data_IF_822823554300
#
_entry.id   IF_822823554300
#
_cell.length_a   1.000
_cell.length_b   1.000
_cell.length_c   1.000
_cell.angle_alpha   90.00
_cell.angle_beta   90.00
_cell.angle_gamma   90.00
#
_symmetry.space_group_name_H-M   'P 1'
#
loop_
_entity.id
_entity.type
_entity.pdbx_description
1 polymer ?
#
# COMPACT_ATOMS: atom_id res chain seq x y z
N UNK A 1 4.73 10.03 -5.71
CA UNK A 1 3.61 9.35 -4.72
C UNK A 1 4.42 8.40 -3.86
N UNK A 2 4.72 8.72 -2.75
CA UNK A 2 5.34 7.66 -1.88
C UNK A 2 4.84 6.71 -1.20
N UNK A 3 5.09 5.69 -0.90
CA UNK A 3 4.53 4.08 -0.25
C UNK A 3 5.46 3.74 1.05
N UNK A 4 4.96 4.11 2.15
CA UNK A 4 5.50 3.47 3.09
C UNK A 4 5.35 1.67 3.78
N UNK A 5 5.82 0.84 4.07
CA UNK A 5 5.96 -0.20 4.33
C UNK A 5 5.99 -0.27 6.12
N UNK A 6 5.37 -1.01 6.74
CA UNK A 6 5.24 -0.23 8.15
C UNK A 6 5.21 -2.25 8.27
N UNK A 7 6.11 -2.28 10.14
CA UNK A 7 5.95 -3.85 10.34
C UNK A 7 6.56 -5.07 9.70
N UNK A 8 5.99 -6.04 9.43
CA UNK A 8 6.08 -7.23 8.68
C UNK A 8 5.72 -7.11 7.62
N UNK A 9 5.26 -6.38 7.09
CA UNK A 9 5.13 -5.55 5.64
C UNK A 9 6.42 -5.43 5.05
N UNK A 10 7.52 -4.66 5.50
CA UNK A 10 8.77 -4.19 5.69
C UNK A 10 9.62 -5.19 5.34
N UNK A 11 9.70 -6.32 6.35
CA UNK A 11 10.45 -7.72 5.60
C UNK A 11 9.79 -8.39 4.54
N UNK A 12 8.53 -8.16 3.95
CA UNK A 12 8.24 -8.85 2.43
C UNK A 12 8.64 -8.14 1.59
N UNK A 13 8.72 -6.93 1.46
CA UNK A 13 8.96 -5.80 0.79
C UNK A 13 10.59 -5.07 0.44
N UNK A 14 10.73 -5.87 1.46
CA UNK A 14 12.24 -5.45 1.78
C UNK A 14 12.73 -4.13 1.86
N UNK A 15 11.51 -3.24 1.98
CA UNK A 15 12.02 -1.63 1.41
C UNK A 15 10.97 -1.07 2.82
N UNK A 16 11.55 -0.03 3.16
CA UNK A 16 10.82 0.72 4.64
C UNK A 16 9.79 2.00 3.93
N UNK A 17 10.36 2.13 2.24
CA UNK A 17 9.60 2.96 1.42
C UNK A 17 9.62 2.73 -0.15
N UNK A 18 8.88 3.18 -0.96
CA UNK A 18 9.38 3.47 -2.22
C UNK A 18 8.64 4.80 -2.61
N UNK A 19 9.46 5.20 -3.94
CA UNK A 19 9.22 6.33 -4.67
C UNK A 19 8.38 5.45 -5.93
N UNK A 20 7.42 6.25 -6.50
CA UNK A 20 6.74 6.00 -7.67
C UNK A 20 6.56 7.64 -8.69
N UNK A 21 7.27 7.40 -9.55
CA UNK A 21 7.10 8.81 -10.39
C UNK A 21 6.41 8.56 -11.80
N UNK A 22 6.08 7.40 -12.25
CA UNK A 22 5.39 7.35 -12.94
C UNK A 22 4.90 6.37 -12.85
N UNK A 23 3.22 6.77 -14.02
CA UNK A 23 1.94 5.42 -13.80
C UNK A 23 1.84 5.05 -12.52
N UNK A 24 2.03 5.56 -11.28
CA UNK A 24 0.89 5.46 -10.15
C UNK A 24 -0.17 5.25 -10.27
N UNK A 25 -0.44 4.40 -9.17
CA UNK A 25 -2.22 3.73 -9.41
C UNK A 25 -2.79 4.55 -8.88
N UNK A 26 -4.20 4.65 -9.29
CA UNK A 26 -4.97 5.55 -9.45
C UNK A 26 -6.04 6.02 -8.41
N UNK A 27 -6.26 4.35 -7.76
CA UNK A 27 -6.77 4.69 -6.25
C UNK A 27 -6.63 3.13 -5.92
N UNK A 28 -6.86 2.75 -4.46
CA UNK A 28 -6.32 1.57 -3.65
C UNK A 28 -6.48 0.60 -4.49
N UNK A 29 -7.63 -0.13 -5.00
CA UNK A 29 -7.66 -1.27 -5.70
C UNK A 29 -6.52 -1.44 -6.91
N UNK A 30 -6.45 -0.08 -7.48
CA UNK A 30 -5.07 -0.37 -8.43
C UNK A 30 -3.93 -0.31 -7.92
N UNK A 31 -3.61 0.19 -6.80
CA UNK A 31 -2.59 -0.37 -5.78
C UNK A 31 -2.26 -1.73 -5.07
N UNK A 32 -3.71 -2.01 -4.88
CA UNK A 32 -3.28 -3.15 -4.40
C UNK A 32 -3.12 -4.86 -5.94
N UNK A 33 -3.05 -4.26 -6.77
CA UNK A 33 -2.98 -4.92 -7.96
C UNK A 33 -1.15 -4.72 -8.13
N UNK A 34 -1.08 -3.66 -8.04
CA UNK A 34 0.63 -3.45 -8.24
C UNK A 34 1.28 -3.99 -7.53
N UNK A 35 1.15 -3.69 -5.76
CA UNK A 35 1.24 -5.11 -4.52
C UNK A 35 1.74 -5.97 -4.78
N UNK A 36 0.60 -6.55 -5.22
CA UNK A 36 0.66 -8.28 -5.89
C UNK A 36 1.57 -8.47 -7.10
N UNK A 37 1.72 -7.45 -7.96
CA UNK A 37 2.30 -7.79 -9.02
C UNK A 37 3.77 -7.96 -8.53
N UNK A 38 4.04 -6.52 -7.30
CA UNK A 38 5.44 -6.39 -7.08
C UNK A 38 6.04 -7.25 -6.22
N UNK A 39 4.71 -7.69 -5.18
CA UNK A 39 5.62 -8.79 -4.17
C UNK A 39 4.68 -9.78 -3.92
N UNK A 40 4.74 -11.04 -4.67
CA UNK A 40 3.63 -12.09 -4.29
C UNK A 40 3.34 -12.32 -3.28
N UNK A 41 4.50 -12.13 -2.14
CA UNK A 41 3.68 -12.74 -0.69
C UNK A 41 3.02 -11.63 -0.39
N UNK A 42 2.70 -10.93 -0.88
CA UNK A 42 1.86 -10.09 -0.15
C UNK A 42 -0.18 -10.56 -0.69
N UNK A 43 0.33 -11.10 -1.64
CA UNK A 43 -0.99 -11.28 -2.32
C UNK A 43 -1.91 -11.91 -1.60
N UNK A 44 -1.70 -12.88 -0.46
CA UNK A 44 -2.82 -13.78 0.75
C UNK A 44 -3.62 -12.56 1.30
N UNK A 45 -2.42 -11.67 1.96
CA UNK A 45 -2.76 -10.77 3.01
C UNK A 45 -3.81 -9.53 2.38
N UNK A 46 -3.58 -9.02 1.13
CA UNK A 46 -4.72 -8.65 0.51
C UNK A 46 -5.75 -9.29 -0.22
N UNK A 47 -5.99 -10.11 -0.24
CA UNK A 47 -7.28 -11.62 -0.86
C UNK A 47 -7.45 -11.12 0.98
N UNK A 48 -7.38 -11.24 1.34
CA UNK A 48 -8.12 -11.45 3.09
C UNK A 48 -8.01 -10.24 3.66
N UNK A 49 -8.13 -9.43 2.77
CA UNK A 49 -8.38 -7.18 3.50
C UNK A 49 -7.74 -7.45 4.97
N UNK A 50 -6.42 -7.84 4.96
CA UNK A 50 -5.90 -7.83 6.45
C UNK A 50 -5.18 -6.22 6.51
N UNK A 51 -4.51 -5.89 5.37
CA UNK A 51 -3.80 -4.69 5.49
C UNK A 51 -4.63 -3.28 5.50
N UNK A 52 -3.88 -2.73 6.04
CA UNK A 52 -4.96 -1.17 6.66
C UNK A 52 -3.91 -0.44 5.16
N UNK A 53 -4.67 0.76 4.74
CA UNK A 53 -4.45 1.93 4.36
C UNK A 53 -4.42 3.33 4.82
N UNK A 54 -3.16 4.16 4.79
CA UNK A 54 -3.85 5.49 5.85
C UNK A 54 -3.27 6.43 4.38
N UNK A 55 -3.71 7.06 3.68
CA UNK A 55 -3.61 8.37 2.85
C UNK A 55 -3.35 9.69 3.27
N UNK A 56 -2.17 10.39 3.12
CA UNK A 56 -1.66 11.30 3.55
C UNK A 56 -1.81 11.77 5.39
N UNK A 57 -1.94 10.32 6.45
CA UNK A 57 -2.15 10.34 7.56
C UNK A 57 -3.60 10.16 8.16
N UNK A 58 -4.22 10.07 7.06
CA UNK A 58 -5.82 9.77 6.82
C UNK A 58 -5.82 8.35 6.46
N UNK A 59 -6.82 7.55 7.65
CA UNK A 59 -7.18 5.93 7.59
C UNK A 59 -8.19 6.12 6.73
N UNK A 60 -8.33 4.68 5.58
CA UNK A 60 -9.25 4.83 4.91
C UNK A 60 -9.66 3.18 4.72
N UNK A 61 -10.84 3.00 5.01
CA UNK A 61 -11.27 1.45 4.50
C UNK A 61 -11.96 0.89 2.97
N UNK A 62 -12.12 2.46 2.36
CA UNK A 62 -12.71 2.11 1.28
C UNK A 62 -11.81 2.67 0.04
N UNK A 63 -12.39 2.08 -1.22
CA UNK A 63 -11.37 2.52 -2.35
C UNK A 63 -11.36 3.92 -2.48
N UNK A 64 -10.24 4.36 -2.65
CA UNK A 64 -10.16 6.14 -2.58
C UNK A 64 -9.02 6.14 -3.79
N UNK A 65 -9.19 7.68 -4.37
CA UNK A 65 -8.51 7.92 -5.51
C UNK A 65 -6.94 8.25 -4.92
N UNK A 66 -6.36 8.50 -5.48
CA UNK A 66 -4.84 8.54 -5.66
C UNK A 66 -4.24 9.48 -6.12
N UNK A 67 -3.76 10.36 -5.76
CA UNK A 67 -2.70 11.72 -6.45
C UNK A 67 -1.28 11.46 -6.39
N UNK A 68 -0.56 12.19 -7.47
CA UNK A 68 0.79 11.87 -7.58
C UNK A 68 1.53 12.17 -6.54
N UNK A 69 1.08 12.97 -5.86
CA UNK A 69 1.88 13.63 -4.38
C UNK A 69 1.54 13.19 -3.11
N UNK A 70 0.38 11.96 -2.97
CA UNK A 70 -0.02 11.53 -2.21
C UNK A 70 1.29 10.44 -1.52
N UNK A 71 1.42 10.65 0.00
CA UNK A 71 1.60 9.58 1.02
C UNK A 71 1.22 8.37 1.51
N UNK A 72 1.12 7.22 1.25
CA UNK A 72 0.16 6.40 1.45
C UNK A 72 1.21 5.41 2.57
N UNK A 73 0.68 5.32 3.42
CA UNK A 73 1.29 4.39 4.70
C UNK A 73 0.31 2.50 4.04
N UNK A 74 1.10 2.01 4.37
CA UNK A 74 0.50 0.39 4.30
C UNK A 74 1.04 -0.23 5.71
N UNK A 75 0.16 -0.98 6.59
CA UNK A 75 0.18 -1.33 7.75
C UNK A 75 -0.41 -2.54 8.25
N UNK A 76 -0.07 -3.55 9.27
CA UNK A 76 -1.08 -4.44 9.22
C UNK A 76 -1.89 -4.16 10.41
N UNK A 77 -3.23 -5.00 10.52
CA UNK A 77 -4.19 -4.45 11.37
C UNK A 77 -3.48 -4.79 13.17
N UNK A 78 -3.97 -3.37 13.42
CA UNK A 78 -3.73 -3.33 15.00
C UNK A 78 -4.60 -3.95 15.71
N UNK A 79 -3.62 -5.52 16.91
CA UNK A 79 -4.18 -5.64 17.79
C UNK A 79 -4.53 -5.73 19.53
#
# INVERSE_FOLDING_TARGET
>A
MKIKYFAWIKDITNKEFEIIDRNHPKNIEELKILLKKNYPDLEKHLDQDVLRFAINLEYTLENHNLNSNDEIAIFPPVS
#
